data_IF_606710028414
#
_entry.id   IF_606710028414
#
_cell.length_a   1.000
_cell.length_b   1.000
_cell.length_c   1.000
_cell.angle_alpha   90.00
_cell.angle_beta   90.00
_cell.angle_gamma   90.00
#
_symmetry.space_group_name_H-M   'P 1'
#
loop_
_entity.id
_entity.type
_entity.pdbx_description
1 polymer ?
#
# COMPACT_ATOMS: atom_id res chain seq x y z
N UNK A 1 15.29 -9.23 -9.35
CA UNK A 1 15.89 -7.96 -10.18
C UNK A 1 14.99 -7.87 -11.06
N UNK A 2 14.37 -6.75 -11.80
CA UNK A 2 13.45 -7.20 -12.94
C UNK A 2 14.16 -6.02 -13.61
N UNK A 3 13.79 -6.68 -15.29
CA UNK A 3 14.18 -5.63 -15.87
C UNK A 3 13.21 -4.84 -16.31
N UNK A 4 13.41 -3.91 -17.34
CA UNK A 4 12.49 -2.67 -17.96
C UNK A 4 11.50 -3.16 -18.40
N UNK A 5 11.42 -4.00 -19.01
CA UNK A 5 10.04 -5.10 -19.72
C UNK A 5 9.15 -5.64 -18.50
N UNK A 6 10.03 -6.30 -17.71
CA UNK A 6 9.43 -7.15 -16.91
C UNK A 6 8.70 -6.29 -15.65
N UNK A 7 9.38 -5.05 -15.38
CA UNK A 7 8.58 -4.33 -14.87
C UNK A 7 6.89 -3.59 -15.15
N UNK A 8 7.07 -3.39 -16.66
CA UNK A 8 6.00 -3.02 -17.65
C UNK A 8 5.19 -3.94 -17.75
N UNK A 9 5.75 -5.15 -17.87
CA UNK A 9 4.50 -6.30 -17.98
C UNK A 9 3.67 -6.56 -16.33
N UNK A 10 4.45 -6.39 -15.27
CA UNK A 10 4.32 -6.36 -13.94
C UNK A 10 3.28 -5.70 -13.27
N UNK A 11 3.62 -3.99 -14.10
CA UNK A 11 2.73 -3.22 -13.97
C UNK A 11 1.26 -2.98 -14.38
N UNK A 12 1.27 -3.26 -15.71
CA UNK A 12 0.07 -3.89 -16.33
C UNK A 12 -0.64 -4.92 -16.08
N UNK A 13 -0.28 -6.00 -15.43
CA UNK A 13 -0.95 -7.01 -14.14
C UNK A 13 -1.77 -6.62 -13.17
N UNK A 14 -0.63 -6.10 -12.68
CA UNK A 14 -0.99 -5.43 -11.18
C UNK A 14 -2.66 -4.37 -11.38
N UNK A 15 -2.58 -3.38 -12.72
CA UNK A 15 -3.15 -2.37 -12.43
C UNK A 15 -4.76 -3.18 -12.79
N UNK A 16 -4.57 -4.01 -14.08
CA UNK A 16 -5.93 -5.04 -14.16
C UNK A 16 -6.20 -5.43 -13.48
N UNK A 17 -5.52 -6.31 -11.98
CA UNK A 17 -5.85 -6.90 -10.85
C UNK A 17 -6.60 -5.70 -10.05
N UNK A 18 -6.02 -4.63 -9.81
CA UNK A 18 -6.34 -3.66 -9.13
C UNK A 18 -7.78 -3.04 -9.55
N UNK A 19 -7.82 -3.18 -10.41
CA UNK A 19 -9.23 -2.71 -11.33
C UNK A 19 -10.01 -3.16 -11.63
N UNK A 20 -9.79 -4.30 -12.42
CA UNK A 20 -10.59 -5.47 -12.74
C UNK A 20 -11.02 -6.54 -12.07
N UNK A 21 -10.00 -6.81 -11.05
CA UNK A 21 -10.37 -8.46 -9.93
C UNK A 21 -11.59 -8.20 -9.37
N UNK A 22 -12.23 -9.06 -9.23
CA UNK A 22 -13.13 -9.76 -8.51
C UNK A 22 -13.70 -10.24 -7.26
N UNK A 23 -12.60 -10.49 -6.43
CA UNK A 23 -12.32 -10.34 -5.32
C UNK A 23 -11.88 -8.99 -4.80
N UNK A 24 -12.31 -8.29 -3.79
CA UNK A 24 -11.99 -6.98 -3.27
C UNK A 24 -10.80 -7.22 -2.60
N UNK A 25 -10.42 -8.47 -1.60
CA UNK A 25 -9.03 -9.09 -0.96
C UNK A 25 -7.85 -8.25 -2.06
N UNK A 26 -8.25 -8.91 -2.75
CA UNK A 26 -6.88 -9.49 -3.95
C UNK A 26 -6.69 -8.11 -4.72
N UNK A 27 -8.15 -7.13 -4.79
CA UNK A 27 -7.69 -6.28 -5.48
C UNK A 27 -7.12 -5.23 -4.39
N UNK A 28 -7.00 -5.17 -2.97
CA UNK A 28 -6.35 -4.78 -2.28
C UNK A 28 -4.94 -4.94 -2.37
N UNK A 29 -4.70 -6.25 -2.25
CA UNK A 29 -3.25 -6.79 -2.18
C UNK A 29 -2.92 -6.32 -3.54
N UNK A 30 -3.06 -5.84 -4.77
CA UNK A 30 -2.92 -5.91 -6.31
C UNK A 30 -2.10 -4.09 -6.44
N UNK A 31 -3.64 -3.28 -5.64
CA UNK A 31 -3.29 -2.06 -5.38
C UNK A 31 -1.89 -2.15 -4.79
N UNK A 32 -1.58 -2.58 -3.58
CA UNK A 32 -0.50 -2.49 -2.61
C UNK A 32 1.30 -2.77 -3.40
N UNK A 33 0.94 -3.44 -4.00
CA UNK A 33 1.87 -4.34 -4.77
C UNK A 33 2.05 -3.25 -6.05
N UNK A 34 1.34 -2.45 -6.54
CA UNK A 34 0.96 -1.79 -7.70
C UNK A 34 1.92 -0.59 -7.62
N UNK A 35 1.76 -0.33 -6.47
CA UNK A 35 1.93 0.93 -5.62
C UNK A 35 3.45 1.02 -5.18
N UNK A 36 3.88 -0.61 -4.73
CA UNK A 36 5.44 -0.64 -4.82
C UNK A 36 5.88 -0.47 -5.66
N UNK A 37 5.39 -0.86 -6.76
CA UNK A 37 6.03 -0.87 -8.47
C UNK A 37 6.02 0.31 -8.81
N UNK A 38 5.38 1.20 -8.57
CA UNK A 38 5.22 2.83 -9.42
C UNK A 38 6.04 3.84 -8.01
N UNK A 39 6.29 3.12 -6.39
CA UNK A 39 7.32 3.91 -5.90
C UNK A 39 8.41 3.55 -6.79
N UNK A 40 8.85 2.42 -6.85
CA UNK A 40 10.33 1.60 -7.46
C UNK A 40 10.66 2.82 -8.68
N UNK A 41 9.28 3.00 -9.52
CA UNK A 41 9.81 3.54 -11.13
C UNK A 41 9.67 5.02 -11.09
N UNK A 42 9.71 5.37 -9.44
CA UNK A 42 9.66 6.73 -9.29
C UNK A 42 8.66 7.75 -9.55
N UNK A 43 7.22 6.84 -9.87
CA UNK A 43 5.80 7.18 -10.15
C UNK A 43 5.03 7.73 -8.76
N UNK A 44 5.64 8.77 -7.93
CA UNK A 44 5.58 9.05 -7.02
C UNK A 44 3.79 9.63 -6.61
N UNK A 45 3.64 10.01 -7.83
CA UNK A 45 2.32 10.75 -7.29
C UNK A 45 1.38 9.87 -8.08
N UNK A 46 1.29 8.78 -8.78
CA UNK A 46 0.76 7.99 -8.89
C UNK A 46 0.52 6.80 -8.18
N UNK A 47 1.74 6.35 -7.57
CA UNK A 47 1.73 5.53 -5.95
C UNK A 47 1.31 5.64 -5.13
N UNK A 48 1.09 7.10 -4.78
CA UNK A 48 0.19 7.81 -3.86
C UNK A 48 -1.56 7.39 -4.30
N UNK A 49 -1.91 7.63 -5.21
CA UNK A 49 -3.33 7.52 -5.35
C UNK A 49 -3.28 6.41 -5.37
N UNK A 50 -2.51 5.00 -5.82
CA UNK A 50 -3.18 4.14 -5.29
C UNK A 50 -3.32 3.48 -4.03
N UNK A 51 -2.78 4.27 -2.81
CA UNK A 51 -2.68 3.90 -1.50
C UNK A 51 -3.58 4.97 -0.51
N UNK A 52 -4.86 5.53 -1.28
CA UNK A 52 -5.97 6.56 -1.08
C UNK A 52 -6.70 6.17 0.24
N UNK A 53 -6.57 4.39 -0.24
CA UNK A 53 -7.90 3.89 0.59
C UNK A 53 -7.85 2.62 0.68
N UNK A 54 -7.11 2.07 1.77
CA UNK A 54 -7.19 1.06 1.83
C UNK A 54 -8.64 0.02 1.60
N UNK A 55 -8.99 -0.99 1.06
CA UNK A 55 -10.20 -1.69 0.75
C UNK A 55 -10.91 -2.50 2.07
N UNK A 56 -9.97 -3.08 3.03
CA UNK A 56 -10.07 -3.67 4.03
C UNK A 56 -9.14 -3.16 5.22
N UNK A 57 -9.52 -3.74 6.62
CA UNK A 57 -8.88 -3.14 7.67
C UNK A 57 -7.56 -4.12 7.76
N UNK A 58 -7.60 -5.02 6.98
CA UNK A 58 -6.37 -6.09 6.92
C UNK A 58 -5.28 -5.70 6.32
N UNK A 59 -5.32 -4.65 5.20
CA UNK A 59 -4.25 -3.79 4.72
C UNK A 59 -4.02 -2.69 5.06
N UNK A 60 -4.64 -2.14 5.72
CA UNK A 60 -4.23 -0.27 6.10
C UNK A 60 -3.27 -0.16 6.57
N UNK A 61 -2.44 -1.03 7.49
CA UNK A 61 -1.34 -0.79 8.26
C UNK A 61 -0.21 -0.33 6.98
N UNK A 62 -0.36 -1.47 6.22
CA UNK A 62 0.71 -2.19 4.94
C UNK A 62 0.32 -0.77 4.15
N UNK A 63 -0.89 -0.09 3.69
CA UNK A 63 -1.58 0.86 2.81
C UNK A 63 -0.85 1.82 3.52
N UNK A 64 -0.45 2.24 4.86
CA UNK A 64 -0.23 3.61 5.82
C UNK A 64 1.37 3.38 5.26
N UNK A 65 1.71 2.19 5.61
CA UNK A 65 3.27 1.93 5.71
C UNK A 65 3.79 2.60 4.41
N UNK A 66 3.50 1.86 3.36
CA UNK A 66 4.08 2.40 2.21
C UNK A 66 3.84 3.94 1.40
N UNK A 67 2.48 4.36 2.16
CA UNK A 67 2.32 5.08 2.40
C UNK A 67 3.17 6.55 2.38
N UNK A 68 3.34 6.18 3.60
CA UNK A 68 4.86 6.96 3.97
C UNK A 68 6.09 6.91 3.44
N UNK A 69 6.53 5.54 3.20
CA UNK A 69 7.57 5.35 1.64
C UNK A 69 7.51 6.36 0.74
N UNK A 70 6.06 6.82 0.35
CA UNK A 70 6.27 7.55 -0.75
C UNK A 70 6.24 8.79 -0.64
N UNK A 71 5.80 9.08 0.18
CA UNK A 71 6.06 10.83 1.11
C UNK A 71 7.24 11.10 1.10
N UNK A 72 7.83 10.04 2.00
CA UNK A 72 9.26 10.58 2.66
C UNK A 72 10.21 10.78 1.01
N UNK A 73 9.69 9.93 -0.31
CA UNK A 73 10.47 10.11 -1.41
C UNK A 73 10.24 11.78 -1.73
N UNK A 74 9.16 11.93 -1.63
CA UNK A 74 8.44 12.97 -2.11
C UNK A 74 9.12 14.28 -1.25
N UNK A 75 10.12 13.96 -0.49
CA UNK A 75 10.45 14.85 0.70
C UNK A 75 9.31 15.38 1.38
N UNK A 76 7.99 14.48 1.66
CA UNK A 76 7.37 15.65 2.97
C UNK A 76 7.27 14.59 4.16
N UNK A 77 8.63 15.03 4.70
CA UNK A 77 9.14 14.47 5.79
C UNK A 77 7.78 14.08 7.26
N UNK A 78 6.93 15.35 7.59
CA UNK A 78 6.07 15.47 8.69
C UNK A 78 5.20 14.84 8.25
N UNK A 79 4.13 14.65 6.96
CA UNK A 79 3.21 13.67 6.34
C UNK A 79 3.81 12.21 6.54
N UNK A 80 5.11 12.07 6.28
CA UNK A 80 5.38 10.69 6.01
C UNK A 80 5.78 10.25 7.83
N UNK A 81 5.67 10.87 8.37
CA UNK A 81 6.03 10.53 9.67
C UNK A 81 4.70 9.70 10.39
N UNK A 82 3.35 11.00 9.72
CA UNK A 82 2.05 10.65 9.84
C UNK A 82 1.73 9.69 9.50
N UNK A 83 1.95 8.83 8.42
CA UNK A 83 1.63 7.99 7.52
C UNK A 83 2.35 6.73 8.15
N UNK A 84 3.44 7.04 8.93
CA UNK A 84 3.96 5.22 9.64
C UNK A 84 3.00 5.89 10.59
N UNK A 85 2.76 6.68 11.79
CA UNK A 85 2.18 6.70 12.98
C UNK A 85 1.14 5.91 12.44
N UNK A 86 0.61 6.27 11.76
CA UNK A 86 -0.91 5.90 11.06
C UNK A 86 -0.96 3.81 11.09
N UNK A 87 0.09 3.62 10.49
CA UNK A 87 0.53 2.43 10.29
C UNK A 87 0.81 1.19 11.75
N UNK A 88 1.56 2.10 12.11
CA UNK A 88 1.70 1.69 13.95
C UNK A 88 0.33 1.87 14.91
N UNK A 89 -0.39 2.07 14.70
CA UNK A 89 -1.53 2.57 15.35
C UNK A 89 -2.62 1.47 14.89
N UNK A 90 -2.53 1.36 13.01
CA UNK A 90 -3.64 0.55 13.01
C UNK A 90 -2.75 -0.97 13.30
N UNK A 91 -1.60 -1.76 13.75
CA UNK A 91 -1.25 -2.62 14.02
C UNK A 91 -1.78 -2.79 15.69
N UNK A 92 -1.23 -1.39 16.06
CA UNK A 92 -1.79 -2.02 17.51
C UNK A 92 -3.26 -2.17 17.97
N UNK A 93 -3.78 -1.23 17.23
CA UNK A 93 -5.65 -2.00 17.38
C UNK A 93 -5.95 -3.27 17.22
N UNK A 94 -5.12 -4.27 15.74
CA UNK A 94 -5.52 -5.31 15.08
C UNK A 94 -5.04 -5.79 16.58
N UNK A 95 -3.94 -5.58 17.00
CA UNK A 95 -3.35 -6.61 18.26
C UNK A 95 -3.87 -6.67 19.51
N UNK A 96 -4.85 -5.69 20.09
CA UNK A 96 -5.59 -5.40 20.65
C UNK A 96 -6.75 -6.32 20.80
N UNK A 97 -7.33 -5.70 19.75
CA UNK A 97 -8.57 -6.54 18.88
C UNK A 97 -8.33 -7.86 18.89
N UNK A 98 -7.60 -8.65 18.57
CA UNK A 98 -7.04 -10.09 19.07
C UNK A 98 -6.81 -10.90 19.97
N UNK A 99 -6.38 -9.59 21.10
CA UNK A 99 -5.97 -10.47 22.24
C UNK A 99 -7.74 -10.34 23.03
N UNK A 100 -8.40 -9.41 23.13
CA UNK A 100 -9.59 -8.93 23.27
C UNK A 100 -10.51 -10.42 23.05
N UNK A 101 -10.39 -11.09 21.72
CA UNK A 101 -10.97 -11.76 21.21
C UNK A 101 -10.55 -13.35 21.72
N UNK A 102 -9.68 -13.62 22.61
CA UNK A 102 -8.82 -14.84 22.82
C UNK A 102 -9.39 -14.61 24.21
N UNK A 103 -9.95 -13.76 25.42
CA UNK A 103 -10.22 -13.75 26.28
C UNK A 103 -11.65 -13.93 26.23
#
# INVERSE_FOLDING_TARGET
>A
QFEAGDLVNARAQLEWAADKGSDPALRGLARLRLAAVLLQQGELDAALARLQAASSAAYRARFDDLRGDVLAAQGKAAEARAAYQAAIDALTAAGDDAVTLRE
#
